data_IF_466226348298
#
_entry.id   IF_466226348298
#
_cell.length_a   1.000
_cell.length_b   1.000
_cell.length_c   1.000
_cell.angle_alpha   90.00
_cell.angle_beta   90.00
_cell.angle_gamma   90.00
#
_symmetry.space_group_name_H-M   'P 1'
#
loop_
_entity.id
_entity.type
_entity.pdbx_description
1 polymer ?
#
# COMPACT_ATOMS: atom_id res chain seq x y z
N UNK A 1 -24.25 10.27 4.11
CA UNK A 1 -23.78 8.99 5.14
C UNK A 1 -22.24 9.00 4.05
N UNK A 2 -21.22 9.04 4.75
CA UNK A 2 -19.98 8.40 4.32
C UNK A 2 -19.86 6.95 5.22
N UNK A 3 -19.01 5.89 4.86
CA UNK A 3 -18.67 4.76 5.32
C UNK A 3 -17.37 4.89 5.52
N UNK A 4 -16.53 3.53 6.00
CA UNK A 4 -15.34 3.59 6.61
C UNK A 4 -14.94 1.99 5.89
N UNK A 5 -14.24 2.35 5.00
CA UNK A 5 -13.16 0.99 4.61
C UNK A 5 -11.77 0.89 4.78
N UNK A 6 -11.69 -0.13 5.49
CA UNK A 6 -10.12 -0.71 6.07
C UNK A 6 -9.83 -1.62 5.15
N UNK A 7 -8.36 -1.64 4.13
CA UNK A 7 -8.07 -1.88 2.61
C UNK A 7 -6.94 -2.74 3.61
N UNK A 8 -7.11 -3.81 4.00
CA UNK A 8 -5.88 -5.00 4.06
C UNK A 8 -4.85 -5.58 2.85
N UNK A 9 -4.20 -6.02 2.77
CA UNK A 9 -3.62 -5.99 1.14
C UNK A 9 -4.46 -7.36 0.88
N UNK A 10 -5.04 -7.32 -0.59
CA UNK A 10 -6.22 -7.75 -1.23
C UNK A 10 -5.07 -9.39 -2.03
N UNK A 11 -6.21 -10.37 -1.14
CA UNK A 11 -6.06 -11.43 -1.97
C UNK A 11 -6.56 -11.49 -3.40
N UNK A 12 -5.82 -11.57 -4.78
CA UNK A 12 -6.27 -11.00 -5.79
C UNK A 12 -7.04 -12.90 -6.64
N UNK A 13 -7.74 -13.27 -6.86
CA UNK A 13 -8.45 -14.12 -7.87
C UNK A 13 -8.42 -13.65 -9.35
N UNK A 14 -7.23 -14.47 -9.55
CA UNK A 14 -7.07 -15.00 -11.10
C UNK A 14 -7.82 -16.07 -11.97
N UNK A 15 -8.82 -15.46 -12.53
CA UNK A 15 -9.23 -16.17 -13.23
C UNK A 15 -8.91 -16.66 -15.19
N UNK A 16 -7.96 -17.93 -15.03
CA UNK A 16 -7.68 -18.44 -16.06
C UNK A 16 -8.40 -19.02 -17.02
N UNK A 17 -8.13 -19.07 -18.50
CA UNK A 17 -9.41 -19.76 -19.30
C UNK A 17 -9.50 -21.45 -18.54
N UNK A 18 -10.22 -22.25 -18.37
CA UNK A 18 -10.63 -23.36 -17.53
C UNK A 18 -11.49 -23.24 -16.42
N UNK A 19 -12.42 -23.74 -16.18
CA UNK A 19 -13.79 -24.53 -15.14
C UNK A 19 -12.83 -24.11 -13.63
N UNK A 20 -11.42 -23.76 -13.63
CA UNK A 20 -10.54 -24.13 -12.61
C UNK A 20 -10.33 -22.67 -11.51
N UNK A 21 -10.20 -22.40 -10.49
CA UNK A 21 -10.15 -21.28 -10.32
C UNK A 21 -8.98 -21.91 -9.16
N UNK A 22 -7.48 -21.02 -9.51
CA UNK A 22 -6.55 -20.94 -8.98
C UNK A 22 -5.72 -19.30 -8.62
N UNK A 23 -6.03 -19.81 -7.72
CA UNK A 23 -5.20 -18.67 -6.37
C UNK A 23 -3.83 -18.66 -6.08
N UNK A 24 -3.64 -17.09 -6.70
CA UNK A 24 -1.97 -16.91 -6.18
C UNK A 24 -2.15 -15.46 -5.40
N UNK A 25 -0.99 -14.83 -5.65
CA UNK A 25 -0.59 -13.91 -4.32
C UNK A 25 -1.02 -12.80 -5.23
N UNK A 26 -1.65 -11.79 -4.09
CA UNK A 26 -2.35 -10.50 -4.86
C UNK A 26 -1.42 -9.77 -5.43
N UNK A 27 -0.21 -9.65 -4.92
CA UNK A 27 0.70 -8.62 -5.31
C UNK A 27 1.16 -9.20 -6.63
N UNK A 28 0.91 -9.72 -7.28
CA UNK A 28 1.18 -10.12 -8.33
C UNK A 28 0.36 -9.60 -9.31
N UNK A 29 -1.32 -9.49 -8.85
CA UNK A 29 -2.18 -8.76 -9.31
C UNK A 29 -2.23 -6.74 -9.35
N UNK A 30 -1.78 -6.44 -8.33
CA UNK A 30 -2.63 -5.53 -7.53
C UNK A 30 -1.35 -5.59 -6.15
N UNK A 31 -0.12 -4.47 -6.35
CA UNK A 31 0.48 -4.59 -5.02
C UNK A 31 0.09 -3.54 -4.43
N UNK A 32 -0.82 -2.54 -4.58
CA UNK A 32 -0.94 -1.90 -3.73
C UNK A 32 -2.72 -1.31 -4.28
N UNK A 33 -3.60 -1.67 -3.01
CA UNK A 33 -5.31 -2.28 -3.09
C UNK A 33 -6.10 -1.09 -3.50
N UNK A 34 -5.25 0.01 -2.85
CA UNK A 34 -5.86 1.50 -2.58
C UNK A 34 -6.84 1.78 -3.76
N UNK A 35 -6.55 2.11 -4.62
CA UNK A 35 -7.10 2.59 -5.92
C UNK A 35 -8.16 1.62 -6.12
N UNK A 36 -8.14 0.33 -6.17
CA UNK A 36 -9.25 -0.78 -6.70
C UNK A 36 -10.60 -0.63 -5.19
N UNK A 37 -9.84 -0.19 -4.75
CA UNK A 37 -10.89 -0.71 -2.97
C UNK A 37 -11.56 1.04 -3.38
N UNK A 38 -11.25 2.07 -3.37
CA UNK A 38 -11.87 2.82 -3.61
C UNK A 38 -12.89 2.98 -4.89
N UNK A 39 -12.46 2.39 -6.19
CA UNK A 39 -13.34 2.39 -6.90
C UNK A 39 -14.26 1.04 -6.98
N UNK A 40 -14.60 -0.36 -6.35
CA UNK A 40 -15.26 -1.28 -5.66
C UNK A 40 -16.05 -0.34 -4.48
N UNK A 41 -15.74 0.68 -4.14
CA UNK A 41 -16.62 1.23 -2.32
C UNK A 41 -17.54 1.88 -3.23
N UNK A 42 -16.59 2.73 -3.45
CA UNK A 42 -17.91 3.71 -5.19
C UNK A 42 -19.10 3.11 -5.82
N UNK A 43 -18.72 2.03 -6.56
CA UNK A 43 -19.34 1.01 -7.13
C UNK A 43 -20.49 0.17 -6.60
N UNK A 44 -20.24 -0.16 -4.87
CA UNK A 44 -20.98 -1.32 -4.15
C UNK A 44 -22.01 0.08 -4.03
N UNK A 45 -21.41 0.94 -3.14
CA UNK A 45 -22.44 2.30 -2.33
C UNK A 45 -22.97 2.98 -3.45
N UNK A 46 -22.80 2.96 -4.66
CA UNK A 46 -23.17 3.96 -5.34
C UNK A 46 -23.12 5.55 -5.05
N UNK A 47 -21.61 5.67 -4.08
CA UNK A 47 -21.12 6.78 -4.02
C UNK A 47 -20.13 7.63 -4.77
N UNK A 48 -19.53 9.15 -4.76
CA UNK A 48 -18.37 9.41 -5.22
C UNK A 48 -16.75 9.28 -4.10
N UNK A 49 -16.34 9.71 -4.44
CA UNK A 49 -14.67 10.02 -3.81
C UNK A 49 -14.91 11.10 -2.62
N UNK A 50 -16.12 12.26 -3.45
CA UNK A 50 -16.23 13.24 -1.82
C UNK A 50 -16.98 12.47 -0.83
N UNK A 51 -17.46 10.99 -0.78
CA UNK A 51 -18.14 10.58 0.74
C UNK A 51 -16.81 9.74 1.29
N UNK A 52 -15.57 9.34 0.67
CA UNK A 52 -14.76 8.73 1.34
C UNK A 52 -13.78 9.18 2.07
N UNK A 53 -13.78 8.24 3.13
CA UNK A 53 -12.15 8.82 4.09
C UNK A 53 -11.53 6.87 3.92
N UNK A 54 -10.68 7.23 3.63
CA UNK A 54 -9.29 6.28 3.09
C UNK A 54 -8.34 6.39 4.19
N UNK A 55 -7.50 5.38 4.09
CA UNK A 55 -6.57 5.42 5.06
C UNK A 55 -5.73 4.27 4.42
N UNK A 56 -5.01 4.54 3.76
CA UNK A 56 -3.79 3.25 3.15
C UNK A 56 -2.82 3.17 4.02
N UNK A 57 -2.11 2.07 4.30
CA UNK A 57 -0.76 1.68 5.47
C UNK A 57 -0.32 0.86 4.50
N UNK A 58 0.92 1.81 4.19
CA UNK A 58 1.89 0.77 3.43
C UNK A 58 2.98 0.00 4.46
N UNK A 59 3.72 -0.92 4.05
CA UNK A 59 4.59 -1.85 4.59
C UNK A 59 6.22 -1.40 4.81
N UNK A 60 6.16 -0.24 4.47
CA UNK A 60 7.88 0.38 3.98
C UNK A 60 8.35 0.29 2.70
N UNK A 61 8.83 0.77 2.20
CA UNK A 61 10.08 0.54 1.18
C UNK A 61 11.37 0.80 1.58
N UNK A 62 12.52 0.19 0.90
CA UNK A 62 13.85 0.28 0.86
C UNK A 62 14.49 1.45 -0.24
N UNK A 63 14.27 2.85 0.47
CA UNK A 63 14.97 4.23 -0.88
C UNK A 63 16.41 3.62 -1.42
N UNK A 64 16.65 3.09 -2.56
CA UNK A 64 17.54 2.07 -2.85
C UNK A 64 19.08 2.63 -2.81
N UNK A 65 19.69 2.92 -1.44
CA UNK A 65 20.98 3.44 -1.85
C UNK A 65 21.88 1.86 -1.84
N UNK A 66 21.12 1.33 -2.18
CA UNK A 66 22.17 0.16 -3.48
C UNK A 66 21.44 0.68 -4.97
N UNK A 67 22.02 1.07 -5.23
CA UNK A 67 22.05 1.32 -6.83
C UNK A 67 22.30 0.11 -7.01
N UNK A 68 21.14 -0.70 -8.09
CA UNK A 68 21.10 -1.67 -8.56
C UNK A 68 21.56 -1.25 -9.73
N UNK A 69 23.22 -1.04 -10.14
CA UNK A 69 24.13 -0.68 -11.07
C UNK A 69 23.87 -1.81 -12.38
N UNK A 70 22.79 -1.48 -12.85
CA UNK A 70 23.00 -2.83 -14.14
C UNK A 70 23.80 -2.94 -15.38
N UNK A 71 24.98 -3.16 -14.77
CA UNK A 71 25.86 -3.13 -15.95
C UNK A 71 26.51 -1.73 -16.84
N UNK A 72 27.41 -2.37 -17.44
CA UNK A 72 27.87 -1.37 -18.31
C UNK A 72 27.34 -1.89 -20.10
N UNK A 73 27.31 -0.72 -20.53
CA UNK A 73 26.31 -0.73 -21.87
C UNK A 73 27.00 -2.44 -22.81
N UNK A 74 28.30 -2.51 -22.50
CA UNK A 74 29.27 -3.42 -23.01
C UNK A 74 28.59 -4.73 -22.48
N UNK A 75 28.11 -4.98 -21.54
CA UNK A 75 27.98 -6.56 -20.80
C UNK A 75 26.58 -6.77 -20.64
N UNK A 76 26.25 -8.22 -21.07
CA UNK A 76 24.40 -7.97 -21.21
C UNK A 76 24.38 -8.47 -19.52
N UNK A 77 23.19 -8.00 -18.88
CA UNK A 77 22.83 -8.00 -17.64
C UNK A 77 22.43 -9.62 -17.09
N UNK A 78 21.94 -10.28 -17.98
CA UNK A 78 21.51 -11.64 -17.97
C UNK A 78 20.36 -12.20 -17.39
N UNK A 79 19.61 -13.11 -17.47
CA UNK A 79 18.24 -13.55 -16.85
C UNK A 79 18.21 -13.95 -15.41
N UNK A 80 20.00 -14.39 -15.22
CA UNK A 80 19.96 -14.92 -13.60
C UNK A 80 19.84 -13.77 -12.75
N UNK A 81 20.67 -12.14 -13.20
CA UNK A 81 21.44 -11.48 -12.29
C UNK A 81 19.47 -10.58 -12.47
N UNK A 82 18.75 -11.18 -12.66
CA UNK A 82 17.21 -10.42 -12.91
C UNK A 82 16.71 -11.02 -11.75
N UNK A 83 16.82 -12.20 -11.54
CA UNK A 83 15.97 -13.00 -10.37
C UNK A 83 16.85 -13.11 -9.08
N UNK A 84 18.17 -13.01 -9.25
CA UNK A 84 19.15 -13.00 -8.39
C UNK A 84 20.37 -12.25 -8.20
N UNK A 85 19.80 -10.65 -7.61
CA UNK A 85 20.70 -9.99 -7.68
C UNK A 85 21.89 -9.69 -6.64
N UNK A 86 22.71 -8.86 -6.70
CA UNK A 86 24.02 -8.85 -5.36
C UNK A 86 23.15 -9.29 -4.29
N UNK A 87 23.61 -8.92 -3.33
CA UNK A 87 23.29 -9.07 -1.93
C UNK A 87 22.16 -9.59 -1.30
N UNK A 88 21.57 -10.79 -2.30
CA UNK A 88 20.04 -11.33 -1.85
C UNK A 88 18.99 -10.49 -2.56
N UNK A 89 18.94 -8.95 -3.33
CA UNK A 89 18.28 -8.44 -4.18
C UNK A 89 17.67 -9.63 -4.88
N UNK A 90 16.50 -9.23 -5.36
CA UNK A 90 15.57 -9.86 -6.32
C UNK A 90 14.83 -8.95 -6.85
N UNK A 91 15.99 -8.37 -8.18
CA UNK A 91 16.01 -6.82 -8.98
C UNK A 91 14.74 -6.53 -10.05
N UNK A 92 14.18 -7.85 -10.93
CA UNK A 92 12.84 -8.14 -11.51
C UNK A 92 11.40 -7.81 -10.36
N UNK A 93 11.87 -8.52 -9.35
CA UNK A 93 10.12 -8.69 -8.02
C UNK A 93 10.53 -7.12 -7.82
N UNK A 94 11.31 -6.31 -7.29
CA UNK A 94 11.38 -5.19 -6.76
C UNK A 94 11.20 -3.95 -7.58
N UNK A 95 11.86 -3.92 -8.37
CA UNK A 95 11.68 -2.94 -9.68
C UNK A 95 10.08 -3.26 -10.01
N UNK A 96 9.89 -4.34 -10.68
CA UNK A 96 7.74 -4.58 -10.80
C UNK A 96 7.23 -3.97 -9.30
N UNK A 97 7.60 -4.32 -8.26
CA UNK A 97 6.51 -3.92 -7.22
C UNK A 97 6.35 -2.57 -6.44
N UNK A 98 7.84 -2.39 -6.63
CA UNK A 98 7.82 -0.94 -6.20
C UNK A 98 7.50 0.33 -7.00
N UNK A 99 7.75 0.19 -8.47
CA UNK A 99 7.27 0.83 -9.17
C UNK A 99 5.37 0.77 -9.24
N UNK A 100 5.29 -0.43 -9.28
CA UNK A 100 3.44 -0.35 -9.30
C UNK A 100 2.91 -0.25 -7.95
N UNK A 101 3.42 0.12 -6.78
CA UNK A 101 2.84 0.46 -5.79
C UNK A 101 2.95 2.66 -5.95
N UNK A 102 4.12 2.18 -6.25
CA UNK A 102 4.36 4.23 -5.81
C UNK A 102 3.59 4.79 -7.20
N UNK A 103 3.09 4.16 -8.35
CA UNK A 103 2.58 4.99 -8.97
C UNK A 103 1.20 5.13 -8.67
N UNK A 104 0.59 3.85 -8.05
CA UNK A 104 -0.92 3.84 -7.01
C UNK A 104 -0.51 5.03 -5.95
N UNK A 105 0.21 5.18 -5.62
CA UNK A 105 0.08 5.88 -3.85
C UNK A 105 -0.03 7.78 -4.77
N UNK A 106 1.30 7.60 -5.74
CA UNK A 106 1.37 8.88 -6.51
C UNK A 106 0.06 9.61 -6.84
N UNK A 107 -0.33 8.49 -8.17
CA UNK A 107 -1.93 8.73 -8.26
C UNK A 107 -3.16 9.43 -7.95
N UNK A 108 -3.63 8.17 -6.55
CA UNK A 108 -4.42 8.30 -5.77
C UNK A 108 -4.15 9.62 -4.97
N UNK A 109 -2.69 10.02 -4.40
CA UNK A 109 -2.99 11.59 -3.54
C UNK A 109 -3.01 12.42 -4.63
N UNK A 110 -2.83 12.38 -5.53
CA UNK A 110 -3.13 13.52 -6.87
C UNK A 110 -3.88 13.83 -6.47
N UNK A 111 -5.23 12.41 -7.04
CA UNK A 111 -6.08 12.77 -7.51
C UNK A 111 -7.10 13.13 -6.09
N UNK A 112 -6.85 12.75 -4.97
CA UNK A 112 -7.36 13.76 -3.86
C UNK A 112 -7.13 14.66 -3.43
N UNK A 113 -5.88 15.33 -3.45
CA UNK A 113 -5.20 16.56 -3.47
C UNK A 113 -5.89 17.69 -5.01
N UNK A 114 -5.80 17.50 -6.06
CA UNK A 114 -6.30 18.06 -6.82
C UNK A 114 -8.21 18.07 -7.06
N UNK A 115 -8.60 17.19 -6.20
CA UNK A 115 -10.14 17.59 -6.25
C UNK A 115 -10.48 18.05 -4.80
N UNK A 116 -9.66 18.99 -4.22
CA UNK A 116 -9.97 19.87 -2.93
C UNK A 116 -10.23 18.52 -1.63
N UNK A 117 -9.83 17.20 -1.56
CA UNK A 117 -9.87 16.81 -0.85
C UNK A 117 -8.59 15.55 -0.21
N UNK A 118 -8.10 16.29 -0.04
CA UNK A 118 -6.65 15.91 0.79
C UNK A 118 -6.94 15.52 1.80
N UNK A 119 -7.51 16.07 2.82
CA UNK A 119 -7.55 15.60 3.97
C UNK A 119 -8.54 14.28 4.19
N UNK A 120 -9.05 13.80 2.70
CA UNK A 120 -9.87 12.51 2.86
C UNK A 120 -8.70 11.29 2.22
N UNK A 121 -7.96 11.49 2.56
CA UNK A 121 -6.53 10.28 1.90
C UNK A 121 -5.21 10.26 3.02
N UNK A 122 -5.23 9.54 3.62
CA UNK A 122 -4.37 9.60 4.51
C UNK A 122 -3.37 8.14 4.52
N UNK A 123 -2.22 8.46 3.70
CA UNK A 123 -1.04 7.73 3.80
C UNK A 123 0.05 7.62 4.78
N UNK A 124 0.05 6.18 5.25
CA UNK A 124 1.24 6.00 5.72
C UNK A 124 2.21 4.81 5.56
N UNK A 125 3.43 5.42 5.04
CA UNK A 125 4.57 5.06 4.23
C UNK A 125 5.77 5.49 5.16
N UNK A 126 6.34 4.18 4.98
CA UNK A 126 8.28 4.58 5.86
C UNK A 126 8.93 4.13 4.07
N UNK A 127 9.43 5.33 4.18
CA UNK A 127 10.27 5.24 3.01
C UNK A 127 11.89 4.66 3.03
N UNK A 128 12.42 4.67 4.39
CA UNK A 128 13.89 4.75 4.59
C UNK A 128 14.20 3.81 5.21
N UNK A 129 13.70 1.95 5.00
CA UNK A 129 13.83 1.13 5.50
C UNK A 129 15.38 0.73 4.53
N UNK A 130 15.80 -0.23 5.39
CA UNK A 130 17.28 -0.49 4.75
C UNK A 130 16.84 -1.72 3.91
N UNK A 131 17.57 -2.32 3.32
CA UNK A 131 17.49 -3.96 2.35
C UNK A 131 16.97 -4.81 3.23
N UNK A 132 17.75 -5.35 4.03
CA UNK A 132 17.58 -6.55 5.36
C UNK A 132 16.05 -6.03 6.34
N UNK A 133 15.82 -4.60 5.96
CA UNK A 133 14.43 -4.12 6.77
C UNK A 133 13.25 -4.57 6.36
N UNK A 134 13.70 -3.80 5.14
CA UNK A 134 12.20 -3.92 3.68
C UNK A 134 12.56 -5.45 3.30
N UNK A 135 13.05 -6.35 3.96
CA UNK A 135 12.59 -8.19 3.01
C UNK A 135 11.95 -8.39 3.63
N UNK A 136 10.90 -9.11 2.73
CA UNK A 136 10.04 -9.57 2.71
C UNK A 136 9.82 -11.14 3.16
N UNK A 137 11.01 -11.56 3.30
CA UNK A 137 11.44 -13.34 3.67
C UNK A 137 12.38 -13.16 5.18
N UNK A 138 12.89 -12.03 5.13
CA UNK A 138 13.57 -11.49 6.42
C UNK A 138 12.77 -12.05 8.23
N UNK A 139 12.57 -13.18 8.44
CA UNK A 139 11.42 -13.01 9.53
C UNK A 139 12.13 -13.19 11.09
N UNK A 140 13.59 -13.04 10.97
CA UNK A 140 14.31 -12.82 12.23
C UNK A 140 13.80 -11.74 13.41
N UNK A 141 14.11 -12.57 14.63
CA UNK A 141 13.67 -11.64 15.87
C UNK A 141 14.46 -10.16 15.93
N UNK A 142 15.17 -10.16 15.72
CA UNK A 142 15.53 -8.73 15.53
C UNK A 142 14.93 -8.23 14.18
N UNK A 143 14.57 -8.59 13.18
CA UNK A 143 14.45 -7.72 12.19
C UNK A 143 12.73 -7.55 12.66
N UNK A 144 11.98 -8.18 13.18
CA UNK A 144 10.61 -8.08 13.51
C UNK A 144 10.45 -7.19 14.55
N UNK A 145 11.43 -7.21 15.83
CA UNK A 145 11.25 -6.17 16.76
C UNK A 145 11.72 -4.77 16.05
N UNK A 146 12.45 -4.45 15.51
CA UNK A 146 12.92 -3.26 14.69
C UNK A 146 11.67 -3.05 13.87
N UNK A 147 11.09 -3.53 13.27
CA UNK A 147 10.50 -3.39 12.54
C UNK A 147 8.38 -2.51 13.42
N UNK A 148 8.85 -3.66 14.03
CA UNK A 148 7.63 -2.95 15.52
C UNK A 148 8.35 -1.73 15.96
N UNK A 149 9.59 -1.58 16.25
CA UNK A 149 9.70 0.08 17.08
C UNK A 149 9.72 1.34 15.67
N UNK A 150 10.31 0.95 14.62
CA UNK A 150 9.73 1.69 13.48
C UNK A 150 8.27 2.15 13.25
N UNK A 151 7.22 0.91 13.19
CA UNK A 151 5.92 1.22 13.12
C UNK A 151 5.05 2.27 14.58
N UNK A 152 6.11 1.78 15.31
CA UNK A 152 5.72 2.78 16.65
C UNK A 152 5.95 4.34 16.40
N UNK A 153 7.14 4.17 15.86
CA UNK A 153 7.29 5.66 15.52
C UNK A 153 6.88 6.58 14.44
N UNK A 154 6.41 5.63 13.58
CA UNK A 154 5.34 6.04 12.87
C UNK A 154 4.24 6.78 13.09
N UNK A 155 3.46 5.93 14.03
CA UNK A 155 2.44 6.12 14.57
C UNK A 155 2.10 7.31 15.10
N UNK A 156 3.59 7.79 16.10
CA UNK A 156 3.64 8.95 16.94
C UNK A 156 3.66 9.87 15.63
N UNK A 157 4.90 9.79 14.78
CA UNK A 157 4.90 10.79 13.70
C UNK A 157 4.20 11.22 12.94
N UNK A 158 2.06 10.51 13.09
CA UNK A 158 1.63 10.99 12.20
C UNK A 158 -0.06 10.50 13.10
N UNK A 159 0.47 10.80 14.57
CA UNK A 159 -0.61 10.99 15.94
C UNK A 159 -1.67 11.93 15.68
N UNK A 160 -1.34 13.47 15.16
CA UNK A 160 -2.41 14.09 14.82
C UNK A 160 -3.52 13.70 13.64
N UNK A 161 -2.90 13.53 12.45
CA UNK A 161 -3.57 12.78 11.34
C UNK A 161 -4.56 11.50 11.76
N UNK A 162 -3.98 10.61 12.42
CA UNK A 162 -4.77 9.92 12.74
C UNK A 162 -5.74 10.03 14.00
N UNK A 163 -5.50 10.60 14.98
CA UNK A 163 -6.55 11.41 15.96
C UNK A 163 -7.80 11.91 14.78
N UNK A 164 -7.14 13.06 14.43
CA UNK A 164 -8.34 13.87 13.90
C UNK A 164 -9.15 12.72 12.68
N UNK A 165 -8.39 12.09 12.27
CA UNK A 165 -9.28 10.76 11.27
C UNK A 165 -9.94 9.97 12.16
N UNK A 166 -9.68 9.54 13.54
CA UNK A 166 -10.71 9.14 14.20
C UNK A 166 -11.86 9.26 14.53
N UNK A 167 -11.37 10.83 14.49
CA UNK A 167 -12.22 11.74 15.27
C UNK A 167 -13.87 11.81 14.37
N UNK A 168 -13.39 12.07 12.84
CA UNK A 168 -14.31 12.13 11.77
C UNK A 168 -14.53 10.67 11.87
N UNK A 169 -14.47 9.51 11.69
CA UNK A 169 -15.29 8.49 11.59
C UNK A 169 -16.29 8.06 12.97
N UNK A 170 -15.53 8.59 14.33
CA UNK A 170 -16.68 8.65 15.40
C UNK A 170 -17.46 9.89 14.84
N UNK A 171 -17.72 11.00 14.52
CA UNK A 171 -18.73 12.14 14.37
C UNK A 171 -19.61 11.32 13.11
N UNK A 172 -19.42 10.71 12.07
CA UNK A 172 -19.68 9.79 11.19
C UNK A 172 -20.78 8.88 11.58
N UNK A 173 -20.24 7.98 12.71
CA UNK A 173 -20.95 7.09 13.79
C UNK A 173 -22.51 7.35 14.26
N UNK A 174 -22.07 8.29 14.74
CA UNK A 174 -22.68 9.10 15.78
C UNK A 174 -24.03 9.58 14.50
N UNK A 175 -23.78 10.14 13.74
CA UNK A 175 -24.90 11.09 12.78
C UNK A 175 -25.77 9.50 11.85
N UNK A 176 -25.16 8.99 11.94
CA UNK A 176 -25.47 7.54 11.37
C UNK A 176 -26.72 6.73 12.35
N UNK A 177 -26.38 6.92 13.37
CA UNK A 177 -27.08 5.85 14.47
C UNK A 177 -28.41 6.93 14.95
N UNK A 178 -28.14 8.18 14.87
CA UNK A 178 -29.44 8.94 15.28
C UNK A 178 -30.68 8.67 14.09
N UNK A 179 -29.93 8.88 12.86
CA UNK A 179 -31.00 8.58 11.18
C UNK A 179 -31.70 7.57 11.45
N UNK A 180 -31.20 6.45 12.44
CA UNK A 180 -31.60 4.87 12.46
C UNK A 180 -32.59 4.93 13.98
N UNK A 181 -32.64 6.03 14.22
CA UNK A 181 -33.57 5.88 15.48
C UNK A 181 -34.52 6.83 15.59
N UNK A 182 -35.05 7.73 14.31
CA UNK A 182 -35.65 8.67 14.03
C UNK A 182 -36.98 8.40 12.72
#
# INVERSE_FOLDING_TARGET
MARVYLIVPLLVLLKLPGNTTRLMHGGVAVNNPTFLAICEAMKEKKINARKLLVLSLGTGSSKGTNKLEVGSPDTAWGLVNWFFGPEQSRPLTDVLMAGSNEMVEIYTSSFFQFSGLEDNYILIQVDNLTYAEASMDNSSKENLDNLEKIGKERVEANKEKLIKLAERLSAIRHASRSSLSG
#
